data_IF_987292874246
#
_entry.id   IF_987292874246
#
_cell.length_a   1.000
_cell.length_b   1.000
_cell.length_c   1.000
_cell.angle_alpha   90.00
_cell.angle_beta   90.00
_cell.angle_gamma   90.00
#
_symmetry.space_group_name_H-M   'P 1'
#
loop_
_entity.id
_entity.type
_entity.pdbx_description
1 polymer ?
#
# COMPACT_ATOMS: atom_id res chain seq x y z
N UNK A 1 -15.09 -35.59 24.86
CA UNK A 1 -15.16 -36.06 23.34
C UNK A 1 -16.01 -37.06 23.06
N UNK A 2 -16.57 -36.07 22.01
CA UNK A 2 -17.68 -36.71 21.27
C UNK A 2 -17.06 -37.27 19.68
N UNK A 3 -17.50 -38.55 19.51
CA UNK A 3 -17.56 -39.27 18.23
C UNK A 3 -17.53 -38.38 16.93
N UNK A 4 -17.01 -38.24 15.91
CA UNK A 4 -17.09 -38.16 14.72
C UNK A 4 -17.68 -39.48 13.91
N UNK A 5 -18.89 -39.32 13.23
CA UNK A 5 -19.59 -40.30 12.34
C UNK A 5 -19.18 -40.61 10.92
N UNK A 6 -19.04 -41.77 9.98
CA UNK A 6 -18.19 -42.27 9.16
C UNK A 6 -19.09 -41.71 8.10
N UNK A 7 -17.51 -41.77 7.22
CA UNK A 7 -18.38 -40.86 5.69
C UNK A 7 -18.66 -42.11 4.57
N UNK A 8 -20.05 -42.89 4.19
CA UNK A 8 -20.35 -43.68 3.46
C UNK A 8 -19.88 -43.34 2.18
N UNK A 9 -19.27 -44.09 1.40
CA UNK A 9 -18.65 -44.41 0.03
C UNK A 9 -19.73 -44.81 -0.66
N UNK A 10 -20.52 -43.60 -1.78
CA UNK A 10 -21.50 -44.51 -2.43
C UNK A 10 -20.54 -44.73 -3.98
N UNK A 11 -20.48 -46.00 -4.70
CA UNK A 11 -20.55 -46.58 -5.57
C UNK A 11 -21.25 -46.12 -6.78
N UNK A 12 -20.76 -45.50 -7.79
CA UNK A 12 -21.21 -45.55 -9.34
C UNK A 12 -21.60 -46.69 -10.21
N UNK A 13 -22.36 -47.25 -10.67
CA UNK A 13 -22.49 -48.11 -11.42
C UNK A 13 -21.90 -48.04 -12.86
N UNK A 14 -21.19 -48.56 -13.43
CA UNK A 14 -21.02 -48.73 -14.95
C UNK A 14 -22.06 -49.29 -15.69
N UNK A 15 -22.46 -48.08 -16.58
CA UNK A 15 -23.48 -48.73 -17.84
C UNK A 15 -22.83 -48.96 -18.92
N UNK A 16 -23.02 -50.01 -19.33
CA UNK A 16 -22.80 -50.66 -20.73
C UNK A 16 -22.82 -49.95 -21.92
N UNK A 17 -21.99 -50.33 -23.25
CA UNK A 17 -21.72 -50.31 -24.40
C UNK A 17 -23.24 -50.42 -25.16
N UNK A 18 -23.66 -49.49 -26.04
CA UNK A 18 -24.75 -50.06 -27.37
C UNK A 18 -23.97 -49.35 -28.29
N UNK A 19 -23.38 -50.76 -29.22
CA UNK A 19 -23.05 -51.03 -30.74
C UNK A 19 -24.10 -50.26 -31.41
N UNK A 20 -24.01 -49.42 -32.20
CA UNK A 20 -25.02 -48.97 -33.19
C UNK A 20 -24.66 -48.93 -34.45
N UNK A 21 -24.69 -50.26 -34.99
CA UNK A 21 -24.42 -50.17 -36.63
C UNK A 21 -24.90 -48.71 -37.53
N UNK A 22 -23.46 -48.08 -38.23
CA UNK A 22 -23.88 -47.29 -39.12
C UNK A 22 -24.42 -47.56 -40.18
N UNK A 23 -25.60 -47.33 -41.39
CA UNK A 23 -25.79 -47.78 -42.08
C UNK A 23 -24.98 -46.82 -43.18
N UNK A 24 -23.71 -47.18 -44.21
CA UNK A 24 -23.67 -46.17 -45.07
C UNK A 24 -24.44 -46.27 -45.86
N UNK A 25 -25.40 -44.73 -45.52
CA UNK A 25 -26.45 -44.15 -46.88
C UNK A 25 -25.12 -43.04 -47.98
N UNK A 26 -25.40 -43.61 -49.20
CA UNK A 26 -24.55 -42.58 -49.86
C UNK A 26 -25.64 -41.27 -50.24
N UNK A 27 -24.20 -40.71 -49.35
CA UNK A 27 -24.69 -38.92 -49.74
C UNK A 27 -24.37 -38.33 -51.05
N UNK A 28 -24.83 -37.86 -51.98
CA UNK A 28 -25.29 -37.16 -52.60
C UNK A 28 -24.01 -36.02 -52.79
N UNK A 29 -22.42 -35.76 -53.70
CA UNK A 29 -21.48 -34.94 -53.90
C UNK A 29 -22.43 -33.53 -53.14
N UNK A 30 -22.11 -32.57 -52.73
CA UNK A 30 -22.76 -31.79 -51.96
C UNK A 30 -21.80 -30.46 -52.86
N UNK A 31 -21.87 -29.93 -53.69
CA UNK A 31 -21.08 -28.64 -54.35
C UNK A 31 -20.10 -27.61 -53.34
N UNK A 32 -18.60 -27.81 -53.98
CA UNK A 32 -17.39 -27.40 -52.67
C UNK A 32 -18.34 -25.80 -52.28
N UNK A 33 -19.16 -25.73 -50.69
CA UNK A 33 -18.99 -24.37 -50.49
C UNK A 33 -18.46 -22.90 -50.48
N UNK A 34 -18.59 -22.10 -50.89
CA UNK A 34 -17.55 -20.67 -51.53
C UNK A 34 -16.83 -20.91 -50.49
N UNK A 35 -15.61 -20.23 -50.29
CA UNK A 35 -14.49 -20.04 -49.55
C UNK A 35 -15.14 -19.01 -48.44
N UNK A 36 -14.90 -19.33 -47.54
CA UNK A 36 -15.84 -18.53 -46.31
C UNK A 36 -14.77 -17.39 -46.13
N UNK A 37 -15.38 -15.83 -45.98
CA UNK A 37 -14.36 -14.59 -45.59
C UNK A 37 -14.23 -14.80 -44.76
N UNK A 38 -12.60 -14.50 -45.41
CA UNK A 38 -11.30 -14.61 -44.23
C UNK A 38 -11.72 -13.63 -43.14
N UNK A 39 -11.69 -14.38 -41.73
CA UNK A 39 -11.99 -13.90 -40.70
C UNK A 39 -10.96 -11.89 -40.84
N UNK A 40 -11.83 -10.72 -40.85
CA UNK A 40 -11.14 -9.62 -40.97
C UNK A 40 -10.28 -10.06 -39.43
N UNK A 41 -8.78 -9.54 -39.73
CA UNK A 41 -8.07 -9.58 -38.34
C UNK A 41 -8.34 -7.76 -37.48
N UNK A 42 -8.89 -8.08 -37.14
CA UNK A 42 -9.73 -7.17 -36.22
C UNK A 42 -8.90 -7.11 -34.95
N UNK A 43 -7.63 -8.06 -35.13
CA UNK A 43 -7.06 -8.53 -33.91
C UNK A 43 -5.81 -7.05 -33.15
N UNK A 44 -5.93 -6.08 -33.16
CA UNK A 44 -5.11 -4.57 -32.82
C UNK A 44 -5.94 -3.91 -31.82
N UNK A 45 -6.59 -4.03 -31.50
CA UNK A 45 -7.74 -3.06 -30.67
C UNK A 45 -7.49 -3.41 -29.26
N UNK A 46 -7.83 -5.06 -29.19
CA UNK A 46 -8.15 -5.55 -27.54
C UNK A 46 -6.90 -6.08 -27.19
N UNK A 47 -5.71 -6.17 -27.94
CA UNK A 47 -4.63 -6.35 -27.74
C UNK A 47 -3.79 -5.38 -26.82
N UNK A 48 -4.02 -4.75 -27.78
CA UNK A 48 -3.50 -2.84 -27.09
C UNK A 48 -4.50 -2.39 -25.69
N UNK A 49 -5.74 -3.13 -25.28
CA UNK A 49 -5.93 -2.62 -24.04
C UNK A 49 -5.71 -3.32 -23.33
N UNK A 50 -5.52 -5.02 -23.58
CA UNK A 50 -4.95 -5.90 -22.75
C UNK A 50 -3.80 -5.69 -21.85
N UNK A 51 -2.66 -5.15 -23.00
CA UNK A 51 -1.33 -4.65 -22.73
C UNK A 51 -1.33 -3.64 -21.45
N UNK A 52 -2.32 -2.40 -21.95
CA UNK A 52 -1.79 -1.55 -21.20
C UNK A 52 -2.48 -2.10 -19.52
N UNK A 53 -3.82 -2.56 -19.28
CA UNK A 53 -4.02 -2.55 -17.86
C UNK A 53 -3.24 -3.04 -17.43
N UNK A 54 -2.18 -4.72 -18.10
CA UNK A 54 -1.93 -5.20 -16.87
C UNK A 54 0.13 -4.41 -17.26
N UNK A 55 0.44 -3.07 -18.03
CA UNK A 55 1.30 -2.74 -17.24
C UNK A 55 0.93 -1.54 -16.25
N UNK A 56 -0.18 -1.08 -16.14
CA UNK A 56 -0.62 -0.52 -15.29
C UNK A 56 -0.71 -0.87 -13.85
N UNK A 57 -1.00 -2.06 -13.74
CA UNK A 57 -1.33 -3.44 -12.64
C UNK A 57 0.49 -3.29 -11.93
N UNK A 58 1.25 -3.28 -12.92
CA UNK A 58 2.98 -3.84 -12.99
C UNK A 58 2.96 -2.76 -12.16
N UNK A 59 2.68 -1.30 -12.51
CA UNK A 59 3.44 0.06 -12.15
C UNK A 59 2.68 0.12 -10.40
N UNK A 60 1.32 0.00 -10.35
CA UNK A 60 0.45 -0.29 -9.24
C UNK A 60 1.58 -0.94 -7.92
N UNK A 61 1.51 -2.38 -8.29
CA UNK A 61 2.07 -2.96 -7.45
C UNK A 61 4.00 -2.26 -6.70
N UNK A 62 4.60 -1.88 -8.35
CA UNK A 62 5.86 -1.16 -7.50
C UNK A 62 5.89 -0.61 -6.95
N UNK A 63 4.66 0.61 -7.18
CA UNK A 63 4.41 2.07 -6.07
C UNK A 63 3.94 1.40 -5.00
N UNK A 64 3.07 0.19 -4.74
CA UNK A 64 2.88 -0.15 -3.15
C UNK A 64 4.22 -0.63 -2.79
N UNK A 65 4.83 -1.05 -2.94
CA UNK A 65 6.00 -1.72 -2.74
C UNK A 65 6.95 -0.82 -2.17
N UNK A 66 7.31 -0.02 -3.27
CA UNK A 66 8.11 1.49 -2.60
C UNK A 66 7.83 2.17 -1.20
N UNK A 67 6.19 2.34 -1.54
CA UNK A 67 5.91 2.83 -0.30
C UNK A 67 5.95 1.76 1.15
N UNK A 68 5.33 0.91 0.92
CA UNK A 68 6.72 -0.43 2.23
C UNK A 68 7.74 -0.11 2.63
N UNK A 69 8.63 -0.08 1.36
CA UNK A 69 10.24 -0.11 1.75
C UNK A 69 10.03 1.17 2.71
N UNK A 70 9.62 2.45 2.38
CA UNK A 70 9.67 3.74 2.75
C UNK A 70 9.10 3.11 4.58
N UNK A 71 8.47 2.98 4.67
CA UNK A 71 7.34 2.29 5.65
C UNK A 71 9.18 1.55 6.61
N UNK A 72 9.81 0.62 6.02
CA UNK A 72 10.36 -0.10 7.17
C UNK A 72 11.66 0.66 7.09
N UNK A 73 12.36 1.94 6.17
CA UNK A 73 13.36 2.81 6.29
C UNK A 73 13.16 3.86 7.50
N UNK A 74 11.21 3.88 7.56
CA UNK A 74 11.08 4.75 8.55
C UNK A 74 10.89 4.23 9.96
N UNK A 75 10.80 3.23 9.92
CA UNK A 75 10.32 2.21 11.40
C UNK A 75 12.32 2.16 11.89
N UNK A 76 12.96 1.52 10.64
CA UNK A 76 14.50 1.73 11.30
C UNK A 76 15.23 2.73 11.45
N UNK A 77 14.54 4.49 11.02
CA UNK A 77 14.78 5.62 11.58
C UNK A 77 14.69 5.92 13.32
N UNK A 78 13.23 5.61 13.42
CA UNK A 78 12.85 5.29 14.57
C UNK A 78 13.30 4.89 15.20
N UNK A 79 13.80 3.57 15.18
CA UNK A 79 15.15 2.27 15.77
C UNK A 79 16.67 3.05 16.36
N UNK A 80 16.74 3.90 14.91
CA UNK A 80 17.95 4.86 15.32
C UNK A 80 17.86 5.96 16.36
N UNK A 81 16.76 6.27 16.30
CA UNK A 81 16.21 7.45 17.77
C UNK A 81 16.10 6.70 18.48
N UNK A 82 15.61 5.84 18.79
CA UNK A 82 15.54 5.11 20.30
C UNK A 82 16.53 4.89 21.03
N UNK A 83 17.83 3.89 20.00
CA UNK A 83 18.85 3.88 20.63
C UNK A 83 19.94 4.62 20.50
N UNK A 84 20.09 5.68 20.16
CA UNK A 84 20.90 6.95 20.17
C UNK A 84 20.94 7.89 21.22
N UNK A 85 19.59 7.22 21.72
CA UNK A 85 18.93 8.32 22.80
C UNK A 85 18.45 9.70 22.66
N UNK A 86 18.24 9.64 21.38
CA UNK A 86 17.74 11.45 20.94
C UNK A 86 16.32 11.47 21.40
N UNK A 87 16.47 13.23 22.28
CA UNK A 87 15.27 13.37 23.31
C UNK A 87 14.20 13.14 23.28
N UNK A 88 13.13 12.76 22.43
CA UNK A 88 11.73 12.52 22.57
C UNK A 88 11.57 10.88 24.04
N UNK A 89 12.97 10.69 24.35
CA UNK A 89 12.50 9.59 25.51
C UNK A 89 13.14 9.76 26.67
N UNK A 90 13.02 11.05 27.20
CA UNK A 90 13.09 11.68 28.21
C UNK A 90 11.84 11.54 29.28
N UNK A 91 11.95 10.51 30.20
CA UNK A 91 11.52 9.62 31.21
C UNK A 91 10.05 11.23 31.97
N UNK A 92 9.69 11.93 31.35
CA UNK A 92 8.57 12.56 32.01
C UNK A 92 7.66 11.94 33.00
N UNK A 93 7.73 11.74 34.40
CA UNK A 93 6.72 11.03 34.78
C UNK A 93 5.22 11.63 34.97
N UNK A 94 4.85 11.25 33.99
CA UNK A 94 3.33 11.74 34.09
C UNK A 94 2.72 11.18 34.73
N UNK A 95 1.79 12.05 35.44
CA UNK A 95 0.72 11.59 36.23
C UNK A 95 -0.93 12.03 35.76
N UNK A 96 -1.97 10.86 36.47
CA UNK A 96 -2.98 11.49 36.07
C UNK A 96 -3.66 11.50 35.03
N UNK A 97 -4.31 12.40 33.82
CA UNK A 97 -4.62 12.76 33.01
C UNK A 97 -3.58 12.82 32.03
N UNK A 98 -2.83 13.20 32.17
CA UNK A 98 -1.40 13.44 31.50
C UNK A 98 -0.76 11.89 31.08
N UNK A 99 -1.11 10.89 32.14
CA UNK A 99 -0.48 9.60 31.58
C UNK A 99 -1.35 9.00 30.56
N UNK A 100 -2.35 9.09 30.69
CA UNK A 100 -3.89 8.66 30.47
C UNK A 100 -3.61 9.33 28.96
N UNK A 101 -3.70 10.68 28.69
CA UNK A 101 -3.24 10.93 27.47
C UNK A 101 -2.07 10.34 26.66
N UNK A 102 -0.71 10.22 27.12
CA UNK A 102 0.43 9.65 26.84
C UNK A 102 -0.01 8.54 26.23
N UNK A 103 -0.69 7.41 27.18
CA UNK A 103 -1.08 6.26 26.97
C UNK A 103 -1.57 5.74 25.52
N UNK A 104 -3.03 6.74 25.44
CA UNK A 104 -3.86 7.20 23.95
C UNK A 104 -2.81 7.43 23.26
N UNK A 105 -1.88 8.47 23.23
CA UNK A 105 -1.33 8.49 21.78
C UNK A 105 -0.08 7.56 21.61
N UNK A 106 0.35 6.72 23.12
CA UNK A 106 1.42 5.77 22.35
C UNK A 106 0.58 4.34 21.61
N UNK A 107 -0.53 3.87 21.81
CA UNK A 107 -1.63 3.31 21.56
C UNK A 107 -2.27 4.03 19.64
N UNK A 108 -2.45 4.61 19.49
CA UNK A 108 -2.59 5.79 17.94
C UNK A 108 -1.66 5.32 17.64
N UNK A 109 -0.47 5.91 18.13
CA UNK A 109 0.94 5.69 16.94
C UNK A 109 0.91 4.35 16.48
N UNK A 110 0.70 3.22 17.65
CA UNK A 110 0.80 1.41 17.38
C UNK A 110 0.03 1.15 15.92
N UNK A 111 -1.31 1.98 16.47
CA UNK A 111 -1.92 1.63 15.48
C UNK A 111 -1.64 2.15 13.85
N UNK A 112 -1.38 3.18 13.92
CA UNK A 112 -0.78 4.34 12.68
C UNK A 112 0.58 3.61 12.32
N UNK A 113 1.56 2.66 12.92
CA UNK A 113 2.31 2.12 12.56
C UNK A 113 1.95 0.83 11.94
N UNK A 114 0.88 0.13 12.62
CA UNK A 114 0.44 -1.57 11.68
C UNK A 114 -0.59 -0.93 10.34
N UNK A 115 -1.20 -0.11 10.55
CA UNK A 115 -2.12 0.36 8.93
C UNK A 115 -1.01 0.66 8.38
N UNK A 116 -0.27 1.40 8.59
CA UNK A 116 1.32 1.90 7.79
C UNK A 116 2.33 0.48 6.99
N UNK A 117 2.01 -0.66 7.60
CA UNK A 117 3.01 -1.61 7.19
C UNK A 117 1.62 -2.26 6.12
N UNK A 118 0.24 -2.86 6.99
CA UNK A 118 -0.39 -3.37 6.38
C UNK A 118 -1.00 -3.16 5.02
N UNK A 119 -1.64 -1.66 4.62
CA UNK A 119 -1.67 -1.08 3.62
C UNK A 119 -1.05 -1.03 2.44
N UNK A 120 0.24 -0.64 2.62
CA UNK A 120 0.86 -0.95 1.23
C UNK A 120 1.12 -2.73 0.80
N UNK A 121 0.79 -3.44 1.42
CA UNK A 121 1.09 -4.75 1.27
C UNK A 121 -0.34 -5.07 0.88
N UNK A 122 -1.71 -4.55 1.27
CA UNK A 122 -3.11 -4.80 0.67
C UNK A 122 -3.28 -4.20 -0.23
N UNK A 123 -1.93 -3.49 -0.52
CA UNK A 123 -2.27 -2.75 -2.40
C UNK A 123 -1.87 -3.09 -3.65
N UNK A 124 -0.55 -4.10 -2.95
CA UNK A 124 0.29 -4.93 -2.92
C UNK A 124 -0.13 -5.97 -4.10
N UNK A 125 -0.89 -6.95 -2.84
CA UNK A 125 -1.29 -8.40 -2.80
C UNK A 125 -2.72 -8.57 -3.35
N UNK A 126 -3.00 -9.81 -4.03
CA UNK A 126 -4.13 -9.64 -4.24
C UNK A 126 -4.73 -10.31 -3.29
N UNK A 127 -5.24 -10.55 -2.47
CA UNK A 127 -5.84 -10.45 -1.39
C UNK A 127 -6.46 -9.23 -0.41
N UNK A 128 -5.83 -8.56 -1.28
CA UNK A 128 -6.35 -6.90 -1.02
C UNK A 128 -7.42 -6.64 -1.48
N UNK A 129 -7.45 -7.46 -2.65
CA UNK A 129 -8.66 -7.04 -3.86
C UNK A 129 -9.95 -7.41 -3.10
N UNK A 130 -10.10 -8.26 -2.39
CA UNK A 130 -11.33 -8.62 -1.50
C UNK A 130 -11.70 -7.82 -0.45
N UNK A 131 -10.81 -6.70 -0.28
CA UNK A 131 -11.18 -5.28 0.36
C UNK A 131 -11.50 -4.45 -0.28
N UNK A 132 -12.92 -3.85 0.17
CA UNK A 132 -13.91 -2.47 -0.42
C UNK A 132 -12.43 -1.09 -0.66
N UNK A 133 -12.37 -1.09 -2.05
CA UNK A 133 -11.48 -0.14 -2.55
C UNK A 133 -11.40 1.48 -1.69
N UNK A 134 -12.34 1.44 -1.16
CA UNK A 134 -12.54 2.79 -0.08
C UNK A 134 -11.55 2.69 0.75
N UNK A 135 -11.54 1.21 1.84
CA UNK A 135 -10.90 1.20 2.65
C UNK A 135 -9.65 1.26 2.46
N UNK A 136 -9.04 0.57 1.49
CA UNK A 136 -7.49 1.14 1.17
C UNK A 136 -7.01 2.54 0.86
N UNK A 137 -8.03 3.12 -0.13
CA UNK A 137 -7.67 4.20 -0.57
C UNK A 137 -7.40 5.63 0.55
N UNK A 138 -9.08 5.20 1.59
CA UNK A 138 -8.80 6.64 2.24
C UNK A 138 -8.21 6.88 3.13
N UNK A 139 -7.07 5.53 4.29
CA UNK A 139 -6.01 5.53 4.79
C UNK A 139 -4.58 6.34 3.97
N UNK A 140 -4.90 5.62 2.63
CA UNK A 140 -3.54 5.76 1.61
C UNK A 140 -3.82 7.10 1.29
N UNK A 141 -4.65 7.95 1.31
CA UNK A 141 -4.74 9.24 1.26
C UNK A 141 -4.99 10.48 2.18
N UNK A 142 -5.00 9.67 3.26
CA UNK A 142 -5.17 10.21 4.69
C UNK A 142 -3.75 9.96 4.98
N UNK A 143 -2.78 9.11 5.05
CA UNK A 143 -1.35 9.16 5.18
C UNK A 143 -0.84 10.00 4.17
N UNK A 144 -0.65 10.53 2.62
CA UNK A 144 -0.50 10.86 2.38
C UNK A 144 -0.64 12.37 2.20
N UNK A 145 -1.75 13.05 3.54
CA UNK A 145 -1.62 14.08 3.10
C UNK A 145 -0.92 14.53 4.54
N UNK A 146 -1.57 13.22 5.48
CA UNK A 146 -0.52 14.07 6.75
C UNK A 146 1.02 13.98 6.98
N UNK A 147 1.40 13.04 6.23
CA UNK A 147 3.00 12.54 6.22
C UNK A 147 2.98 13.83 5.37
N UNK A 148 2.51 14.40 4.12
CA UNK A 148 3.11 15.36 3.21
C UNK A 148 3.22 17.07 3.83
N UNK A 149 2.02 17.09 4.45
CA UNK A 149 1.62 18.10 4.99
C UNK A 149 2.95 18.73 6.53
N UNK A 150 2.70 17.28 7.62
CA UNK A 150 3.75 17.39 8.37
C UNK A 150 4.85 17.82 7.94
N UNK A 151 5.64 16.89 6.49
CA UNK A 151 6.75 16.74 6.24
C UNK A 151 6.86 18.43 5.42
N UNK A 152 6.23 18.84 4.40
CA UNK A 152 6.50 20.20 4.01
C UNK A 152 6.68 21.24 5.24
N UNK A 153 5.87 21.48 5.99
CA UNK A 153 5.92 22.00 7.20
C UNK A 153 7.24 22.14 7.93
N UNK A 154 7.60 20.57 8.49
CA UNK A 154 9.16 20.89 8.89
C UNK A 154 10.01 21.27 8.04
N UNK A 155 10.55 20.87 7.04
CA UNK A 155 11.25 21.49 6.00
C UNK A 155 11.09 23.46 5.93
N UNK A 156 9.93 23.51 5.74
CA UNK A 156 9.72 25.05 5.58
C UNK A 156 10.22 25.59 6.82
N UNK A 157 10.11 24.84 8.17
CA UNK A 157 10.35 25.66 9.37
C UNK A 157 12.37 25.45 9.39
N UNK A 158 12.86 24.92 9.14
CA UNK A 158 14.28 24.59 8.73
C UNK A 158 15.10 25.32 7.89
N UNK A 159 13.98 25.82 6.65
CA UNK A 159 14.53 26.58 6.05
C UNK A 159 13.76 28.13 6.35
N UNK A 160 13.29 28.24 7.09
CA UNK A 160 13.27 29.09 7.77
C UNK A 160 14.52 29.89 8.93
N UNK A 161 14.96 28.74 9.91
CA UNK A 161 15.75 28.71 10.54
C UNK A 161 17.36 29.36 9.97
N UNK A 162 16.90 28.28 8.63
CA UNK A 162 18.61 28.65 8.02
C UNK A 162 18.92 30.01 7.16
N UNK A 163 17.67 30.75 7.08
CA UNK A 163 17.63 32.18 6.47
C UNK A 163 17.33 33.17 7.61
N UNK A 164 18.01 32.91 8.98
CA UNK A 164 18.10 33.71 9.84
C UNK A 164 16.38 34.07 10.67
N UNK A 165 15.83 32.84 10.59
CA UNK A 165 14.71 33.09 11.62
C UNK A 165 14.96 31.97 12.82
N UNK A 166 16.03 32.45 13.75
CA UNK A 166 16.03 31.55 14.76
C UNK A 166 15.46 30.96 15.19
N UNK A 167 13.90 31.17 15.72
CA UNK A 167 12.90 30.72 16.31
C UNK A 167 11.78 29.46 14.93
N UNK A 168 12.34 29.43 13.39
CA UNK A 168 12.21 28.82 12.59
C UNK A 168 10.30 29.67 12.30
N UNK A 169 9.36 28.78 11.98
CA UNK A 169 7.70 29.54 11.93
C UNK A 169 6.86 29.18 13.12
N UNK A 170 7.41 28.16 13.90
CA UNK A 170 6.69 27.76 15.13
C UNK A 170 7.39 28.56 16.39
N UNK A 171 8.09 29.52 16.39
CA UNK A 171 8.51 30.34 17.23
C UNK A 171 9.39 29.66 18.22
N UNK A 172 9.71 28.50 17.68
CA UNK A 172 11.12 28.06 19.02
C UNK A 172 12.04 27.62 18.87
N UNK A 173 13.60 27.58 18.94
CA UNK A 173 14.71 27.37 18.89
C UNK A 173 15.04 25.41 18.44
N UNK A 174 15.27 25.16 17.55
CA UNK A 174 15.65 23.73 17.62
C UNK A 174 16.04 22.80 19.34
N UNK A 175 16.73 23.55 19.76
CA UNK A 175 16.95 23.12 21.34
C UNK A 175 15.68 22.87 22.32
N UNK A 176 15.03 23.97 22.08
CA UNK A 176 13.37 24.08 22.47
C UNK A 176 12.38 22.89 21.91
N UNK A 177 12.49 23.02 20.59
CA UNK A 177 11.19 21.65 19.93
C UNK A 177 12.36 20.20 20.39
N UNK A 178 13.46 19.98 20.48
CA UNK A 178 14.10 18.67 20.96
C UNK A 178 14.20 18.83 22.38
N UNK A 179 13.80 19.71 23.07
CA UNK A 179 13.46 19.81 25.13
C UNK A 179 14.93 19.63 25.32
N UNK A 180 15.74 20.01 25.12
CA UNK A 180 17.09 20.22 25.19
C UNK A 180 17.84 21.51 25.66
N UNK A 181 18.56 21.58 26.39
CA UNK A 181 19.51 22.77 26.58
C UNK A 181 20.43 23.49 25.23
N UNK A 182 21.18 23.38 24.17
CA UNK A 182 21.33 23.47 23.67
C UNK A 182 21.12 22.05 22.08
N UNK A 183 21.47 22.70 20.90
CA UNK A 183 21.31 22.01 19.87
C UNK A 183 22.39 21.45 19.23
N UNK A 184 22.87 19.95 19.07
CA UNK A 184 24.16 19.76 18.22
C UNK A 184 23.58 19.60 16.86
N UNK A 185 24.96 19.74 15.98
CA UNK A 185 24.55 19.16 14.50
C UNK A 185 23.85 18.14 14.90
N UNK A 186 24.04 17.27 15.09
CA UNK A 186 23.38 15.74 15.12
C UNK A 186 21.60 16.22 15.11
N UNK A 187 21.40 16.85 16.02
CA UNK A 187 19.91 16.75 16.34
C UNK A 187 19.69 17.73 14.74
N UNK A 188 20.47 18.62 14.27
CA UNK A 188 20.34 19.43 13.30
C UNK A 188 19.55 18.09 12.07
N UNK A 189 20.40 17.44 11.90
CA UNK A 189 20.64 16.85 10.78
C UNK A 189 19.45 15.36 10.83
N UNK A 190 19.76 15.03 12.08
CA UNK A 190 18.05 13.86 12.49
C UNK A 190 17.08 14.71 12.39
N UNK A 191 16.71 15.63 12.80
CA UNK A 191 15.55 16.24 12.63
C UNK A 191 15.30 17.03 10.88
N UNK A 192 16.13 17.72 9.97
CA UNK A 192 15.89 17.65 9.25
C UNK A 192 15.94 16.45 8.00
N UNK A 193 16.37 15.16 8.38
CA UNK A 193 16.15 14.31 7.86
C UNK A 193 14.71 13.34 7.92
N UNK A 194 14.56 13.62 9.18
CA UNK A 194 13.03 13.06 9.46
C UNK A 194 11.76 14.14 8.97
N UNK A 195 11.86 15.11 8.66
CA UNK A 195 10.73 16.11 7.98
C UNK A 195 11.30 15.71 6.11
N UNK A 196 12.09 15.33 5.27
CA UNK A 196 12.47 14.82 4.59
C UNK A 196 11.50 13.29 4.32
N UNK A 197 11.80 12.68 5.18
CA UNK A 197 11.13 11.73 5.23
C UNK A 197 10.11 11.41 5.18
N UNK A 198 9.03 12.37 6.18
CA UNK A 198 7.53 12.82 6.12
C UNK A 198 7.39 12.80 4.48
N UNK A 199 7.75 14.23 3.99
CA UNK A 199 7.83 14.35 2.68
C UNK A 199 8.19 12.99 1.52
N UNK A 200 8.57 12.35 1.35
CA UNK A 200 9.05 11.13 0.88
C UNK A 200 7.56 10.02 1.22
N UNK A 201 7.42 9.72 2.47
CA UNK A 201 6.20 8.95 2.71
C UNK A 201 4.85 9.69 2.06
N UNK A 202 4.87 10.73 2.55
CA UNK A 202 3.47 11.64 1.82
C UNK A 202 3.75 11.15 -0.10
N UNK A 203 4.43 11.39 -0.79
CA UNK A 203 4.69 11.14 -1.80
C UNK A 203 4.55 9.45 -2.19
N UNK A 204 5.07 9.00 -1.67
CA UNK A 204 4.97 7.34 -1.51
C UNK A 204 3.47 7.05 -1.65
N UNK A 205 2.85 7.02 -0.41
CA UNK A 205 1.51 6.75 -0.40
C UNK A 205 0.69 7.45 -1.17
N UNK A 206 0.59 8.39 -1.39
CA UNK A 206 -0.04 9.35 -2.56
C UNK A 206 -0.06 8.38 -4.22
N UNK A 207 1.61 8.06 -4.34
CA UNK A 207 1.68 7.31 -5.96
C UNK A 207 1.10 6.40 -5.70
N UNK A 208 1.30 5.36 -4.45
CA UNK A 208 0.66 4.14 -4.49
C UNK A 208 -1.15 4.39 -4.45
N UNK A 209 -1.70 4.93 -4.16
CA UNK A 209 -3.17 5.48 -4.18
C UNK A 209 -3.75 5.51 -5.74
N UNK A 210 -2.71 6.48 -6.31
CA UNK A 210 -3.20 6.93 -7.69
C UNK A 210 -2.63 6.10 -8.97
N UNK A 211 -1.76 5.24 -8.63
CA UNK A 211 -1.45 4.07 -9.11
C UNK A 211 -2.60 2.91 -8.99
N UNK A 212 -2.94 2.67 -7.97
CA UNK A 212 -3.96 1.97 -7.51
C UNK A 212 -5.29 2.11 -8.06
N UNK A 213 -5.51 3.23 -8.04
CA UNK A 213 -6.81 4.21 -9.01
C UNK A 213 -6.97 3.90 -10.29
N UNK A 214 -5.88 4.26 -10.97
CA UNK A 214 -5.90 4.15 -12.51
C UNK A 214 -5.58 2.66 -12.85
N UNK A 215 -5.10 1.75 -12.05
CA UNK A 215 -5.13 0.48 -12.25
C UNK A 215 -6.37 -0.64 -12.52
N UNK A 216 -7.48 0.08 -11.79
CA UNK A 216 -9.06 -0.27 -11.10
C UNK A 216 -9.38 0.65 -10.92
N UNK A 217 -10.16 0.73 -12.55
CA UNK A 217 -10.91 1.67 -12.74
C UNK A 217 -12.28 1.31 -12.07
N UNK A 218 -13.26 2.03 -11.28
CA UNK A 218 -14.83 1.90 -10.96
C UNK A 218 -15.14 1.09 -12.09
N UNK A 219 -15.74 0.24 -12.30
CA UNK A 219 -17.34 -0.64 -12.94
C UNK A 219 -18.34 0.43 -13.00
#
# INVERSE_FOLDING_TARGET
>A
MPRIPGRTSQSIPHTASQLTEFTSSRQPAVPPAPPAPRPRSGGTSAGRFAGHAQDDAGVSRRAAYAAFGWVLIFIAWHVVWYVTGLPFTHHHHWSGAALVLFRASEAITDVIWAVGIVLPLALARPWGRRVPRWMLLWPAWTGCALLGARGIAGVADDVARAIGFPRGLTGMTMAQEMGTGHASAWMWIAGTATDVLFVAGGLMFGLAALTYQRAFPKI
#
